data_IF_876676015567
#
_entry.id   IF_876676015567
#
_cell.length_a   1.000
_cell.length_b   1.000
_cell.length_c   1.000
_cell.angle_alpha   90.00
_cell.angle_beta   90.00
_cell.angle_gamma   90.00
#
_symmetry.space_group_name_H-M   'P 1'
#
loop_
_entity.id
_entity.type
_entity.pdbx_description
1 polymer ?
#
# COMPACT_ATOMS: atom_id res chain seq x y z
N UNK A 1 -10.29 10.00 21.42
CA UNK A 1 -8.88 10.30 20.97
C UNK A 1 -8.69 9.53 19.78
N UNK A 2 -8.88 8.55 19.81
CA UNK A 2 -8.78 7.23 18.87
C UNK A 2 -8.72 7.73 17.37
N UNK A 3 -9.30 8.60 17.02
CA UNK A 3 -8.68 8.75 15.66
C UNK A 3 -7.16 9.39 15.47
N UNK A 4 -6.79 10.53 16.19
CA UNK A 4 -5.44 10.63 16.26
C UNK A 4 -4.58 9.92 16.27
N UNK A 5 -4.41 8.90 17.44
CA UNK A 5 -3.89 7.74 17.44
C UNK A 5 -3.86 6.92 16.01
N UNK A 6 -4.71 6.92 15.74
CA UNK A 6 -5.19 5.60 14.90
C UNK A 6 -4.09 5.95 13.57
N UNK A 7 -4.98 7.28 13.33
CA UNK A 7 -3.84 7.88 12.03
C UNK A 7 -2.42 7.89 12.35
N UNK A 8 -1.85 8.35 13.41
CA UNK A 8 -0.70 8.63 13.91
C UNK A 8 0.42 6.99 13.58
N UNK A 9 -0.34 5.64 13.93
CA UNK A 9 0.18 4.59 13.66
C UNK A 9 0.23 4.07 12.10
N UNK A 10 -1.01 4.35 11.48
CA UNK A 10 -1.03 4.21 10.28
C UNK A 10 0.28 4.98 9.21
N UNK A 11 0.35 5.88 9.51
CA UNK A 11 1.37 6.89 8.95
C UNK A 11 2.97 6.17 8.88
N UNK A 12 2.97 5.94 10.43
CA UNK A 12 4.32 4.99 11.11
C UNK A 12 4.58 3.86 10.16
N UNK A 13 3.58 2.79 9.81
CA UNK A 13 3.43 1.79 9.44
C UNK A 13 3.93 1.78 8.09
N UNK A 14 3.30 2.99 7.31
CA UNK A 14 3.45 3.31 5.93
C UNK A 14 4.65 3.99 5.80
N UNK A 15 5.66 4.79 6.53
CA UNK A 15 6.82 5.25 6.67
C UNK A 15 7.78 3.91 6.72
N UNK A 16 7.34 3.45 7.67
CA UNK A 16 8.45 1.66 7.64
C UNK A 16 8.14 0.92 7.04
N UNK A 17 7.35 0.67 6.15
CA UNK A 17 7.44 -0.24 4.72
C UNK A 17 8.23 0.59 3.64
N UNK A 18 8.05 1.53 3.63
CA UNK A 18 8.46 2.84 2.49
C UNK A 18 9.82 2.67 2.45
N UNK A 19 10.40 2.40 3.42
CA UNK A 19 12.01 2.72 4.24
C UNK A 19 12.14 1.71 4.06
N UNK A 20 11.94 0.39 4.25
CA UNK A 20 12.28 -1.13 4.12
C UNK A 20 12.25 -1.35 2.73
N UNK A 21 11.48 -1.18 2.18
CA UNK A 21 11.30 -1.27 0.18
C UNK A 21 12.22 -0.15 -0.51
N UNK A 22 11.99 0.57 -0.53
CA UNK A 22 13.17 1.48 -0.23
C UNK A 22 14.67 1.30 -0.61
N UNK A 23 14.77 0.67 0.83
CA UNK A 23 16.28 -0.14 1.24
C UNK A 23 16.12 -1.70 0.04
N UNK A 24 15.59 -1.91 -0.17
CA UNK A 24 15.84 -3.13 -1.07
C UNK A 24 15.32 -3.30 -2.34
N UNK A 25 14.81 -2.17 -2.82
CA UNK A 25 14.41 -1.71 -4.09
C UNK A 25 15.11 -2.27 -5.05
N UNK A 26 15.28 -2.75 -6.32
CA UNK A 26 15.97 -2.86 -7.45
C UNK A 26 16.32 -1.78 -7.85
N UNK A 27 17.71 -1.71 -8.13
CA UNK A 27 18.67 -0.24 -8.42
C UNK A 27 18.12 0.21 -9.78
N UNK A 28 17.55 -1.10 -10.49
CA UNK A 28 17.99 -0.73 -12.33
C UNK A 28 16.95 -1.39 -12.77
N UNK A 29 16.36 -2.91 -13.68
CA UNK A 29 15.48 -3.63 -13.72
C UNK A 29 15.82 -4.92 -13.05
N UNK A 30 14.90 -5.79 -13.01
CA UNK A 30 15.04 -6.42 -12.33
C UNK A 30 14.36 -7.98 -13.82
N UNK A 31 14.42 -9.29 -13.38
CA UNK A 31 14.17 -9.96 -14.07
C UNK A 31 12.59 -10.38 -15.03
N UNK A 32 12.05 -10.56 -15.71
CA UNK A 32 10.81 -10.89 -15.76
C UNK A 32 10.09 -9.63 -16.86
N UNK A 33 8.77 -9.46 -16.13
CA UNK A 33 8.22 -8.49 -16.93
C UNK A 33 8.59 -7.08 -16.52
N UNK A 34 9.20 -7.11 -15.37
CA UNK A 34 9.53 -5.68 -15.15
C UNK A 34 10.12 -4.52 -15.76
N UNK A 35 11.29 -5.34 -16.83
CA UNK A 35 11.91 -5.04 -17.91
C UNK A 35 11.16 -4.11 -19.30
N UNK A 36 10.17 -5.13 -19.46
CA UNK A 36 9.22 -4.59 -20.56
C UNK A 36 7.78 -3.78 -19.56
N UNK A 37 7.54 -3.65 -18.93
CA UNK A 37 6.96 -2.45 -18.02
C UNK A 37 7.73 -0.71 -17.94
N UNK A 38 8.85 -0.99 -17.52
CA UNK A 38 9.87 0.19 -17.53
C UNK A 38 10.11 0.62 -18.58
N UNK A 39 10.00 -0.27 -19.90
CA UNK A 39 10.38 0.30 -21.37
C UNK A 39 9.29 0.77 -22.10
N UNK A 40 8.13 0.01 -21.44
CA UNK A 40 6.92 0.74 -22.47
C UNK A 40 6.34 1.78 -21.57
N UNK A 41 6.52 1.79 -20.55
CA UNK A 41 6.41 2.94 -19.31
C UNK A 41 7.49 4.12 -19.59
N UNK A 42 8.63 4.39 -20.05
CA UNK A 42 9.37 5.29 -20.59
C UNK A 42 9.02 5.48 -21.61
N UNK A 43 8.71 4.74 -22.70
CA UNK A 43 8.17 4.77 -24.51
C UNK A 43 6.74 5.24 -24.64
N UNK A 44 6.06 4.50 -23.52
CA UNK A 44 4.69 4.89 -23.60
C UNK A 44 3.85 3.99 -24.93
N UNK A 45 4.55 2.58 -25.19
CA UNK A 45 4.40 2.03 -25.72
C UNK A 45 3.29 0.41 -24.91
N UNK A 46 2.81 -0.42 -25.85
CA UNK A 46 2.00 -1.70 -25.21
C UNK A 46 2.72 -2.50 -24.45
N UNK A 47 2.68 -3.21 -23.47
CA UNK A 47 3.33 -3.91 -22.60
C UNK A 47 2.55 -5.61 -23.65
N UNK A 48 2.56 -6.84 -22.99
CA UNK A 48 2.22 -7.90 -23.34
C UNK A 48 0.52 -7.51 -22.92
N UNK A 49 -0.24 -8.47 -23.53
CA UNK A 49 -1.78 -8.46 -22.85
C UNK A 49 -1.91 -8.46 -21.84
N UNK A 50 -2.59 -7.40 -20.40
CA UNK A 50 -3.64 -6.72 -21.13
C UNK A 50 -2.89 -5.47 -21.33
N UNK A 51 -1.90 -5.12 -21.51
CA UNK A 51 -1.35 -3.71 -21.86
C UNK A 51 -1.32 -2.46 -20.21
N UNK A 52 -2.03 -2.68 -19.36
CA UNK A 52 -2.03 -1.96 -17.99
C UNK A 52 -1.67 -0.18 -18.28
N UNK A 53 -2.35 0.46 -19.07
CA UNK A 53 -2.42 1.39 -19.21
C UNK A 53 -2.19 2.54 -18.09
N UNK A 54 -3.29 2.70 -17.09
CA UNK A 54 -3.44 2.99 -16.04
C UNK A 54 -1.87 3.53 -15.27
N UNK A 55 -1.32 2.16 -15.39
CA UNK A 55 0.21 1.82 -15.09
C UNK A 55 1.17 2.59 -15.47
N UNK A 56 1.31 2.42 -16.90
CA UNK A 56 2.38 2.88 -17.91
C UNK A 56 1.59 4.44 -17.43
N UNK A 57 0.99 5.14 -17.47
CA UNK A 57 1.03 6.03 -17.69
C UNK A 57 1.20 6.78 -16.23
N UNK A 58 1.43 6.07 -14.86
CA UNK A 58 1.92 6.55 -13.77
C UNK A 58 3.39 6.04 -14.06
N UNK A 59 3.86 5.24 -13.99
CA UNK A 59 5.39 5.04 -14.84
C UNK A 59 6.20 5.81 -15.77
N UNK A 60 5.44 6.66 -16.30
CA UNK A 60 5.59 7.36 -17.31
C UNK A 60 6.14 8.91 -16.86
N UNK A 61 5.60 9.25 -15.54
CA UNK A 61 5.45 9.96 -14.90
C UNK A 61 6.87 10.40 -13.63
N UNK A 62 6.84 9.40 -13.10
CA UNK A 62 7.56 8.59 -12.66
C UNK A 62 9.27 8.60 -12.98
N UNK A 63 9.24 8.13 -14.32
CA UNK A 63 10.71 8.24 -15.17
C UNK A 63 10.58 9.12 -15.07
N UNK A 64 10.47 10.39 -15.67
CA UNK A 64 10.75 12.00 -15.84
C UNK A 64 10.84 12.57 -14.44
N UNK A 65 10.82 12.01 -13.24
CA UNK A 65 10.97 12.76 -11.96
C UNK A 65 12.86 12.23 -11.59
N UNK A 66 13.34 13.24 -11.21
CA UNK A 66 15.05 12.95 -10.98
C UNK A 66 15.48 12.60 -9.50
N UNK A 67 14.75 11.53 -9.22
CA UNK A 67 15.09 11.18 -7.63
C UNK A 67 16.00 10.02 -7.74
N UNK A 68 16.40 8.94 -9.07
CA UNK A 68 17.66 8.51 -9.25
C UNK A 68 18.32 8.89 -10.52
N UNK A 69 19.17 8.01 -10.59
CA UNK A 69 20.23 8.23 -11.93
C UNK A 69 19.63 7.38 -13.04
N UNK A 70 19.31 6.08 -12.37
CA UNK A 70 18.66 4.98 -13.31
C UNK A 70 16.98 5.06 -13.46
N UNK A 71 16.49 4.96 -14.89
CA UNK A 71 15.26 5.19 -15.36
C UNK A 71 14.21 3.98 -14.52
N UNK A 72 14.79 2.87 -14.41
CA UNK A 72 14.03 1.58 -13.75
C UNK A 72 14.37 1.87 -12.25
N UNK A 73 14.89 2.50 -11.34
CA UNK A 73 14.78 2.94 -9.91
C UNK A 73 13.85 3.83 -10.01
N UNK A 74 13.45 4.71 -11.04
CA UNK A 74 12.61 5.51 -10.73
C UNK A 74 11.24 4.92 -10.98
N UNK A 75 10.90 4.44 -12.01
CA UNK A 75 9.73 3.44 -12.14
C UNK A 75 9.44 2.63 -10.93
N UNK A 76 10.12 1.63 -10.02
CA UNK A 76 10.65 0.95 -9.12
C UNK A 76 9.33 1.59 -8.27
N UNK A 77 9.69 2.84 -7.60
CA UNK A 77 9.09 3.30 -6.65
C UNK A 77 7.28 3.89 -6.72
N UNK A 78 6.79 3.30 -7.97
CA UNK A 78 5.41 2.98 -8.36
C UNK A 78 4.99 1.89 -7.57
N UNK A 79 5.80 1.07 -7.46
CA UNK A 79 5.07 -0.95 -6.78
C UNK A 79 6.05 -0.09 -5.31
N UNK A 80 6.90 0.33 -4.82
CA UNK A 80 7.42 0.90 -3.40
C UNK A 80 6.34 1.41 -2.30
N UNK A 81 5.71 2.51 -2.97
CA UNK A 81 4.90 3.56 -3.20
C UNK A 81 3.62 3.08 -2.60
N UNK A 82 3.15 2.28 -3.86
CA UNK A 82 1.94 1.55 -4.12
C UNK A 82 1.52 0.18 -2.53
N UNK A 83 2.82 -0.42 -2.45
CA UNK A 83 2.99 -1.37 -1.77
C UNK A 83 2.90 -0.77 0.15
N UNK A 84 3.75 -0.10 0.15
CA UNK A 84 3.37 0.62 1.53
C UNK A 84 2.70 1.17 1.74
N UNK A 85 1.37 1.92 0.74
CA UNK A 85 0.37 2.44 0.68
C UNK A 85 -0.41 1.09 1.54
N UNK A 86 -0.48 0.04 0.98
CA UNK A 86 -1.16 -0.78 0.87
C UNK A 86 -1.10 -1.43 2.05
N UNK A 87 -0.15 -1.95 2.79
CA UNK A 87 0.63 -1.91 4.36
C UNK A 87 -0.16 -1.10 5.13
N UNK A 88 -0.28 -0.34 5.08
CA UNK A 88 -1.04 1.05 5.55
C UNK A 88 -2.21 0.71 5.82
N UNK A 89 -3.18 0.85 4.62
CA UNK A 89 -4.36 0.47 4.06
C UNK A 89 -4.88 -1.01 5.11
N UNK A 90 -3.99 -1.86 5.15
CA UNK A 90 -4.16 -3.49 5.55
C UNK A 90 -4.49 -3.03 6.95
N UNK A 91 -3.37 -2.26 8.18
CA UNK A 91 -3.46 -2.22 8.59
C UNK A 91 -5.11 -1.09 9.53
N UNK A 92 -5.29 -0.09 8.50
CA UNK A 92 -6.58 0.56 8.86
C UNK A 92 -8.10 -0.42 8.73
N UNK A 93 -7.86 -1.42 7.70
CA UNK A 93 -8.96 -2.74 7.67
C UNK A 93 -9.25 -3.48 8.34
N UNK A 94 -7.93 -3.85 9.17
CA UNK A 94 -7.76 -4.65 10.71
C UNK A 94 -8.38 -4.01 11.20
N UNK A 95 -8.25 -2.96 11.74
CA UNK A 95 -8.49 -2.26 13.07
C UNK A 95 -9.96 -1.94 12.71
N UNK A 96 -10.36 -1.61 11.67
CA UNK A 96 -11.65 -1.46 11.06
C UNK A 96 -12.67 -2.50 11.71
N UNK A 97 -12.30 -3.46 11.15
CA UNK A 97 -13.09 -4.99 11.11
C UNK A 97 -13.51 -5.32 12.84
N UNK A 98 -12.15 -5.18 13.09
CA UNK A 98 -12.33 -5.26 15.32
C UNK A 98 -13.23 -3.91 15.44
N UNK A 99 -13.25 -2.57 14.98
CA UNK A 99 -14.42 -2.45 15.77
C UNK A 99 -15.86 -2.46 15.31
N UNK A 100 -16.16 -3.03 14.14
CA UNK A 100 -17.28 -3.38 13.38
C UNK A 100 -17.67 -4.83 14.41
N UNK A 101 -16.64 -5.69 14.27
CA UNK A 101 -16.72 -6.86 15.22
C UNK A 101 -16.98 -6.86 16.33
N UNK A 102 -16.47 -5.74 16.86
CA UNK A 102 -16.99 -5.21 18.81
C UNK A 102 -18.02 -4.66 19.01
N UNK A 103 -18.86 -3.87 17.47
CA UNK A 103 -19.95 -2.88 18.11
C UNK A 103 -19.95 -1.50 18.80
N UNK A 104 -18.70 -1.55 19.51
CA UNK A 104 -18.50 -0.33 20.59
C UNK A 104 -17.74 0.57 19.88
N UNK A 105 -17.61 1.84 20.22
CA UNK A 105 -16.91 3.12 20.08
C UNK A 105 -15.57 2.85 20.83
N UNK A 106 -14.14 2.84 19.63
CA UNK A 106 -12.86 2.78 20.73
C UNK A 106 -12.96 3.63 22.08
N UNK A 107 -13.22 4.85 22.14
CA UNK A 107 -12.99 6.04 23.43
C UNK A 107 -13.43 5.36 24.55
N UNK A 108 -14.47 4.24 24.62
CA UNK A 108 -15.15 3.13 25.98
C UNK A 108 -14.68 2.43 26.08
N UNK A 109 -13.47 1.78 25.23
CA UNK A 109 -12.37 0.57 25.65
C UNK A 109 -11.86 1.18 26.54
N UNK A 110 -11.48 -0.16 27.22
CA UNK A 110 -10.36 -0.25 28.34
C UNK A 110 -8.98 -0.20 27.45
N UNK A 111 -8.16 0.22 28.39
CA UNK A 111 -6.23 0.44 27.50
C UNK A 111 -5.78 -0.73 26.89
N UNK A 112 -6.11 -1.54 27.67
CA UNK A 112 -5.52 -3.13 27.56
C UNK A 112 -6.53 -3.44 26.01
N UNK A 113 -7.61 -3.01 26.13
CA UNK A 113 -7.97 -3.68 24.48
C UNK A 113 -7.94 -2.54 23.76
N UNK A 114 -7.54 -1.42 23.32
CA UNK A 114 -7.04 -0.38 22.65
C UNK A 114 -5.67 -0.97 22.51
N UNK A 115 -4.87 -0.82 23.06
CA UNK A 115 -3.84 -1.76 23.25
C UNK A 115 -4.11 -2.78 22.06
N UNK A 116 -4.81 -3.66 22.33
CA UNK A 116 -4.73 -5.50 21.58
C UNK A 116 -5.41 -5.09 20.19
N UNK A 117 -6.13 -4.03 20.20
CA UNK A 117 -6.85 -3.88 18.69
C UNK A 117 -5.70 -2.64 17.97
N UNK A 118 -4.98 -2.16 18.27
CA UNK A 118 -3.71 -1.74 17.48
C UNK A 118 -2.37 -2.75 17.20
N UNK A 119 -2.26 -3.46 17.94
CA UNK A 119 -1.47 -4.18 18.30
C UNK A 119 -1.34 -4.94 16.74
N UNK A 120 -2.72 -6.19 16.94
CA UNK A 120 -3.03 -6.61 15.82
C UNK A 120 -3.10 -6.48 14.54
N UNK A 121 -3.57 -4.93 14.50
CA UNK A 121 -3.57 -4.02 12.98
C UNK A 121 -1.97 -4.34 12.54
N UNK A 122 -1.63 -4.08 13.25
CA UNK A 122 0.31 -3.67 13.40
C UNK A 122 0.65 -4.70 12.60
N UNK A 123 0.47 -5.70 13.57
CA UNK A 123 1.13 -7.06 13.01
C UNK A 123 0.43 -7.90 12.25
N UNK A 124 -1.04 -7.37 11.81
CA UNK A 124 -1.48 -8.21 10.51
C UNK A 124 -0.57 -8.01 9.47
N UNK A 125 -0.30 -6.44 9.07
CA UNK A 125 0.15 -5.07 8.27
C UNK A 125 1.32 -6.03 8.21
N UNK A 126 2.51 -5.55 8.89
CA UNK A 126 3.83 -6.27 9.60
C UNK A 126 4.01 -7.61 8.79
N UNK A 127 2.82 -8.30 8.72
CA UNK A 127 2.86 -10.00 8.57
C UNK A 127 3.06 -10.03 6.76
N UNK A 128 1.64 -8.92 6.21
CA UNK A 128 2.11 -8.37 4.85
C UNK A 128 2.81 -8.18 4.17
N UNK A 129 3.28 -7.27 5.06
CA UNK A 129 4.65 -6.42 4.53
C UNK A 129 5.87 -7.49 4.09
N UNK A 130 6.04 -8.25 4.68
CA UNK A 130 7.09 -8.89 5.12
C UNK A 130 6.89 -10.44 4.60
N UNK A 131 5.44 -10.82 3.77
CA UNK A 131 5.18 -11.87 3.29
C UNK A 131 6.22 -11.97 2.07
N UNK A 132 6.91 -12.96 1.71
CA UNK A 132 8.04 -13.40 0.67
C UNK A 132 7.33 -12.72 -0.65
N UNK A 133 6.35 -13.23 -1.29
CA UNK A 133 5.65 -12.54 -2.66
C UNK A 133 5.14 -11.50 -2.18
N UNK A 134 4.51 -10.56 -0.91
CA UNK A 134 3.82 -9.68 -1.42
C UNK A 134 5.52 -8.14 -1.51
N UNK A 135 6.29 -8.84 -0.78
CA UNK A 135 8.08 -8.06 -0.98
C UNK A 135 8.31 -7.91 -2.10
N UNK A 136 8.42 -9.39 -2.80
CA UNK A 136 9.12 -9.42 -4.13
C UNK A 136 8.36 -8.33 -5.20
N UNK A 137 6.77 -8.39 -4.97
CA UNK A 137 6.01 -7.06 -5.87
C UNK A 137 6.70 -6.15 -5.59
N UNK A 138 6.79 -5.57 -4.36
CA UNK A 138 6.79 -4.41 -3.59
C UNK A 138 8.50 -3.97 -4.52
N UNK A 139 9.16 -4.98 -4.32
CA UNK A 139 10.72 -3.89 -4.57
C UNK A 139 11.20 -3.89 -6.38
N UNK A 140 10.06 -4.43 -6.95
CA UNK A 140 10.34 -4.37 -8.52
C UNK A 140 9.01 -3.93 -9.03
N UNK A 141 9.13 -2.92 -10.48
CA UNK A 141 8.55 -2.32 -11.49
C UNK A 141 7.02 -3.71 -11.61
N UNK A 142 5.70 -3.53 -11.20
CA UNK A 142 4.92 -4.85 -10.99
C UNK A 142 3.46 -4.21 -11.30
N UNK A 143 2.72 -4.82 -11.79
CA UNK A 143 1.17 -4.40 -11.65
C UNK A 143 0.63 -4.78 -10.79
N UNK A 144 0.55 -6.15 -9.91
CA UNK A 144 0.26 -6.73 -8.48
C UNK A 144 0.26 -5.66 -7.80
N UNK A 145 1.30 -4.44 -7.40
CA UNK A 145 1.41 -3.95 -6.39
C UNK A 145 0.65 -2.66 -6.59
N UNK A 146 0.21 -2.72 -7.61
CA UNK A 146 -0.76 -1.19 -8.14
C UNK A 146 -2.50 -1.57 -7.43
N UNK A 147 -2.46 -3.00 -8.33
CA UNK A 147 -3.54 -3.93 -8.33
C UNK A 147 -4.18 -4.08 -6.91
N UNK A 148 -3.47 -4.41 -5.98
CA UNK A 148 -3.26 -4.59 -4.31
C UNK A 148 -3.54 -3.71 -3.62
N UNK A 149 -3.34 -2.54 -4.22
CA UNK A 149 -3.37 -1.05 -3.57
C UNK A 149 -4.70 -0.42 -3.95
N UNK A 150 -5.33 -0.78 -5.00
CA UNK A 150 -6.35 0.21 -4.87
C UNK A 150 -7.80 -1.15 -4.93
N UNK A 151 -7.75 -2.43 -4.74
CA UNK A 151 -7.90 -3.27 -3.94
C UNK A 151 -8.49 -3.10 -2.19
N UNK A 152 -7.42 -2.66 -1.80
CA UNK A 152 -7.13 -2.19 -0.54
C UNK A 152 -7.98 -0.84 -0.60
N UNK A 153 -7.67 0.55 -1.45
CA UNK A 153 -8.92 1.24 -1.40
C UNK A 153 -10.36 1.34 -1.52
N UNK A 154 -10.93 0.11 -2.03
CA UNK A 154 -12.41 -0.44 -1.92
C UNK A 154 -12.93 -0.84 -0.93
N UNK A 155 -11.75 -1.99 -0.32
CA UNK A 155 -12.13 -2.71 0.79
C UNK A 155 -12.20 -1.33 2.56
N UNK A 156 -11.28 -0.02 1.70
CA UNK A 156 -11.15 0.80 2.72
C UNK A 156 -12.12 1.63 2.54
N UNK A 157 -12.67 2.40 1.74
CA UNK A 157 -13.41 3.10 1.57
C UNK A 157 -15.15 3.22 1.66
N UNK A 158 -16.13 1.79 2.27
CA UNK A 158 -17.05 1.80 2.62
C UNK A 158 -17.07 2.66 3.35
N UNK A 159 -17.92 3.99 3.69
CA UNK A 159 -18.06 4.80 4.78
C UNK A 159 -19.47 4.61 5.44
N UNK A 160 -19.60 3.66 6.34
CA UNK A 160 -20.85 3.56 6.84
C UNK A 160 -20.67 4.76 8.23
N UNK A 161 -21.72 6.11 7.20
CA UNK A 161 -22.26 6.46 7.89
C UNK A 161 -23.68 6.64 8.19
N UNK A 162 -23.63 6.02 9.51
CA UNK A 162 -25.15 5.85 10.42
C UNK A 162 -24.77 6.68 11.12
N UNK A 163 -25.07 8.03 10.66
CA UNK A 163 -25.30 9.04 11.48
C UNK A 163 -26.68 9.85 10.77
N UNK A 164 -27.45 9.34 11.11
CA UNK A 164 -29.23 9.99 10.26
C UNK A 164 -29.82 8.38 10.58
N UNK A 165 -31.26 8.80 11.49
CA UNK A 165 -32.56 8.71 11.92
C UNK A 165 -32.72 6.99 11.86
N UNK A 166 -32.51 6.51 13.35
CA UNK A 166 -33.58 5.84 14.09
C UNK A 166 -35.19 6.68 14.89
N UNK A 167 -36.31 6.41 14.20
CA UNK A 167 -37.08 7.64 15.57
C UNK A 167 -37.28 6.93 16.40
#
# INVERSE_FOLDING_TARGET
MHKKINTTIAVLVFLFSEILYLLTMAPTLSFWDCGEFIATAYTLGVPHPPGAPLFLLVGRVFSMIPFFGDIGARVNLVSTIASAATVMLTYLITVRFIILYRGTAPDNWSLSEKISAYASGVIGALALALSDSFWFNAVETEVYSSSIFFTAIVVCLPRRSTSGSAK
#
